data_IF_986384363624
#
_entry.id   IF_986384363624
#
_cell.length_a   1.000
_cell.length_b   1.000
_cell.length_c   1.000
_cell.angle_alpha   90.00
_cell.angle_beta   90.00
_cell.angle_gamma   90.00
#
_symmetry.space_group_name_H-M   'P 1'
#
loop_
_entity.id
_entity.type
_entity.pdbx_description
1 polymer ?
2 non-polymer ?
3 non-polymer ?
4 non-polymer ?
5 water ?
#
# COMPACT_ATOMS: atom_id res chain seq x y z
N UNK A 11 13.68 -20.99 9.65
CA UNK A 11 14.03 -20.91 8.21
C UNK A 11 13.17 -21.83 7.36
N UNK A 12 12.67 -21.28 6.25
CA UNK A 12 12.03 -22.09 5.21
C UNK A 12 12.22 -21.41 3.87
N UNK A 13 12.57 -22.20 2.86
CA UNK A 13 12.70 -21.69 1.49
C UNK A 13 11.55 -22.13 0.60
N UNK A 14 10.60 -22.86 1.19
CA UNK A 14 9.47 -23.39 0.45
C UNK A 14 8.37 -22.33 0.38
N UNK A 15 7.77 -22.14 -0.79
CA UNK A 15 6.73 -21.11 -0.90
C UNK A 15 5.51 -21.37 -0.02
N UNK A 16 5.07 -20.32 0.67
CA UNK A 16 3.83 -20.31 1.42
C UNK A 16 3.41 -18.85 1.59
N UNK A 17 2.10 -18.62 1.58
CA UNK A 17 1.58 -17.28 1.87
C UNK A 17 2.02 -16.87 3.28
N UNK A 18 2.47 -15.64 3.41
CA UNK A 18 3.01 -15.15 4.67
C UNK A 18 1.97 -15.03 5.77
N UNK A 19 2.44 -15.12 7.02
CA UNK A 19 1.63 -14.86 8.20
C UNK A 19 2.44 -13.93 9.09
N UNK A 20 1.86 -13.49 10.21
CA UNK A 20 2.58 -12.63 11.15
C UNK A 20 3.93 -13.24 11.53
N UNK A 21 3.95 -14.56 11.68
CA UNK A 21 5.15 -15.26 12.10
C UNK A 21 6.24 -15.36 11.02
N UNK A 22 5.85 -15.22 9.76
CA UNK A 22 6.80 -15.42 8.65
C UNK A 22 7.10 -14.15 7.87
N UNK A 23 6.47 -13.05 8.26
CA UNK A 23 6.80 -11.75 7.67
C UNK A 23 8.21 -11.22 7.98
N UNK A 24 8.84 -11.65 9.11
CA UNK A 24 10.15 -11.04 9.36
C UNK A 24 11.18 -11.18 8.24
N UNK A 25 11.20 -12.36 7.62
CA UNK A 25 12.25 -12.69 6.65
C UNK A 25 11.76 -13.56 5.49
N UNK A 26 10.94 -12.98 4.59
CA UNK A 26 10.46 -13.75 3.44
C UNK A 26 11.49 -13.86 2.32
N UNK A 27 12.60 -13.15 2.46
CA UNK A 27 13.49 -12.92 1.34
C UNK A 27 14.19 -14.16 0.77
N UNK A 28 14.65 -15.10 1.65
CA UNK A 28 15.27 -16.30 1.09
C UNK A 28 14.27 -17.12 0.27
N UNK A 29 13.03 -17.18 0.72
CA UNK A 29 11.96 -17.85 -0.02
C UNK A 29 11.80 -17.25 -1.42
N UNK A 30 11.73 -15.92 -1.48
CA UNK A 30 11.63 -15.21 -2.77
C UNK A 30 12.81 -15.52 -3.68
N UNK A 31 14.02 -15.55 -3.10
CA UNK A 31 15.25 -15.82 -3.85
C UNK A 31 15.21 -17.22 -4.47
N UNK A 32 14.75 -18.20 -3.69
CA UNK A 32 14.58 -19.58 -4.17
C UNK A 32 13.66 -19.65 -5.36
N UNK A 33 12.52 -18.94 -5.28
CA UNK A 33 11.62 -18.84 -6.42
C UNK A 33 12.28 -18.20 -7.63
N UNK A 34 12.92 -17.04 -7.45
CA UNK A 34 13.52 -16.34 -8.59
C UNK A 34 14.55 -17.20 -9.30
N UNK A 35 15.35 -17.89 -8.50
CA UNK A 35 16.45 -18.66 -9.05
C UNK A 35 16.06 -20.02 -9.61
N UNK A 36 15.05 -20.66 -9.02
CA UNK A 36 14.79 -22.06 -9.36
C UNK A 36 13.39 -22.37 -9.89
N UNK A 37 12.45 -21.44 -9.73
CA UNK A 37 11.09 -21.64 -10.25
C UNK A 37 10.34 -20.32 -10.41
N UNK A 38 10.78 -19.48 -11.38
CA UNK A 38 10.23 -18.14 -11.55
C UNK A 38 8.74 -18.09 -11.92
N UNK A 39 8.23 -19.16 -12.52
CA UNK A 39 6.79 -19.28 -12.77
C UNK A 39 6.33 -20.51 -12.00
N UNK A 40 6.01 -20.30 -10.73
CA UNK A 40 5.86 -21.38 -9.74
C UNK A 40 4.42 -21.79 -9.54
N UNK A 41 4.13 -23.07 -9.72
CA UNK A 41 2.77 -23.60 -9.55
C UNK A 41 2.56 -24.05 -8.11
N UNK A 42 1.58 -23.45 -7.44
CA UNK A 42 1.22 -23.81 -6.07
C UNK A 42 -0.05 -24.63 -6.11
N UNK A 43 -0.01 -25.85 -5.59
CA UNK A 43 -1.17 -26.72 -5.53
C UNK A 43 -1.38 -27.05 -4.05
N UNK A 44 -2.27 -26.32 -3.37
CA UNK A 44 -2.48 -26.56 -1.92
C UNK A 44 -2.89 -28.00 -1.67
N UNK A 45 -2.11 -28.75 -0.87
CA UNK A 45 -2.44 -30.16 -0.67
C UNK A 45 -3.85 -30.43 -0.13
N UNK A 46 -4.35 -29.51 0.70
CA UNK A 46 -5.66 -29.66 1.32
C UNK A 46 -6.78 -29.15 0.41
N UNK A 47 -6.40 -28.44 -0.65
CA UNK A 47 -7.35 -27.81 -1.56
C UNK A 47 -6.75 -27.68 -2.96
N UNK A 48 -6.44 -28.82 -3.63
CA UNK A 48 -5.74 -28.76 -4.91
C UNK A 48 -6.51 -28.04 -6.02
N UNK A 49 -7.83 -27.93 -5.87
CA UNK A 49 -8.68 -27.23 -6.82
C UNK A 49 -8.49 -25.71 -6.78
N UNK A 50 -7.77 -25.25 -5.74
CA UNK A 50 -7.46 -23.83 -5.57
C UNK A 50 -6.01 -23.53 -5.92
N UNK A 51 -5.49 -24.29 -6.88
CA UNK A 51 -4.14 -24.07 -7.35
C UNK A 51 -3.99 -22.69 -8.02
N UNK A 52 -2.79 -22.15 -7.97
CA UNK A 52 -2.49 -20.85 -8.54
C UNK A 52 -1.02 -20.78 -8.93
N UNK A 53 -0.61 -19.67 -9.52
CA UNK A 53 0.77 -19.51 -9.97
C UNK A 53 1.38 -18.28 -9.34
N UNK A 54 2.69 -18.25 -9.26
CA UNK A 54 3.41 -17.16 -8.60
C UNK A 54 4.53 -16.67 -9.50
N UNK A 55 4.54 -15.37 -9.77
CA UNK A 55 5.61 -14.74 -10.53
C UNK A 55 6.52 -13.95 -9.57
N UNK A 56 7.83 -14.23 -9.66
CA UNK A 56 8.79 -13.71 -8.68
C UNK A 56 9.87 -12.80 -9.27
N UNK A 57 10.09 -12.87 -10.59
CA UNK A 57 11.13 -12.08 -11.22
C UNK A 57 10.63 -10.71 -11.67
N UNK A 58 11.51 -9.73 -11.63
CA UNK A 58 11.14 -8.37 -11.99
C UNK A 58 10.56 -8.26 -13.41
N UNK A 59 11.20 -8.90 -14.38
CA UNK A 59 10.79 -8.79 -15.78
C UNK A 59 9.38 -9.30 -16.00
N UNK A 60 9.07 -10.44 -15.39
CA UNK A 60 7.77 -11.07 -15.57
C UNK A 60 6.69 -10.31 -14.83
N UNK A 61 7.01 -9.87 -13.61
CA UNK A 61 6.04 -9.11 -12.82
C UNK A 61 5.73 -7.75 -13.45
N UNK A 62 6.77 -7.08 -13.94
CA UNK A 62 6.62 -5.78 -14.61
C UNK A 62 5.69 -5.91 -15.82
N UNK A 63 5.94 -6.92 -16.66
CA UNK A 63 5.14 -7.11 -17.87
C UNK A 63 3.71 -7.56 -17.58
N UNK A 64 3.54 -8.43 -16.59
CA UNK A 64 2.20 -8.91 -16.19
C UNK A 64 1.33 -7.82 -15.57
N UNK A 65 1.94 -6.99 -14.71
CA UNK A 65 1.23 -5.86 -14.10
C UNK A 65 0.68 -4.92 -15.18
N UNK A 66 1.49 -4.64 -16.20
CA UNK A 66 1.09 -3.77 -17.31
C UNK A 66 -0.01 -4.39 -18.16
N UNK A 67 0.05 -5.71 -18.33
CA UNK A 67 -0.81 -6.42 -19.28
C UNK A 67 -2.14 -6.81 -18.65
N UNK A 68 -3.01 -5.82 -18.53
CA UNK A 68 -4.33 -6.03 -17.94
C UNK A 68 -5.20 -6.91 -18.83
N UNK A 69 -4.91 -6.94 -20.13
CA UNK A 69 -5.70 -7.76 -21.06
C UNK A 69 -5.57 -9.25 -20.73
N UNK A 70 -4.35 -9.68 -20.47
CA UNK A 70 -4.05 -11.07 -20.16
C UNK A 70 -4.25 -11.34 -18.67
N UNK A 71 -3.86 -10.38 -17.83
CA UNK A 71 -3.90 -10.54 -16.39
C UNK A 71 -4.92 -9.59 -15.79
N UNK A 72 -6.14 -10.08 -15.64
CA UNK A 72 -7.30 -9.25 -15.26
C UNK A 72 -7.38 -9.04 -13.76
N UNK A 73 -7.88 -7.87 -13.35
CA UNK A 73 -8.16 -7.60 -11.94
C UNK A 73 -9.62 -7.84 -11.53
N UNK A 74 -10.45 -8.25 -12.50
CA UNK A 74 -11.90 -8.23 -12.34
C UNK A 74 -12.50 -9.37 -11.51
N UNK A 75 -11.68 -10.37 -11.17
CA UNK A 75 -12.12 -11.44 -10.28
C UNK A 75 -11.58 -11.34 -8.85
N UNK A 76 -10.81 -10.30 -8.59
CA UNK A 76 -10.27 -10.11 -7.26
C UNK A 76 -8.76 -10.12 -7.27
N UNK A 77 -8.19 -9.81 -6.11
CA UNK A 77 -6.75 -9.55 -5.98
C UNK A 77 -6.05 -10.50 -5.03
N UNK A 78 -6.75 -11.52 -4.56
CA UNK A 78 -6.14 -12.55 -3.69
C UNK A 78 -6.07 -13.87 -4.46
N UNK A 79 -5.43 -14.87 -3.86
CA UNK A 79 -5.43 -16.19 -4.48
C UNK A 79 -6.68 -17.02 -4.14
N UNK A 80 -7.62 -16.45 -3.40
CA UNK A 80 -8.85 -17.16 -3.03
C UNK A 80 -9.92 -17.00 -4.10
N UNK A 81 -10.29 -18.12 -4.74
CA UNK A 81 -11.25 -18.10 -5.85
C UNK A 81 -12.67 -17.65 -5.46
N UNK A 82 -13.00 -17.72 -4.18
CA UNK A 82 -14.31 -17.23 -3.73
C UNK A 82 -14.35 -15.80 -3.23
N UNK A 83 -13.28 -15.04 -3.49
CA UNK A 83 -13.07 -13.70 -2.93
C UNK A 83 -14.25 -12.73 -3.03
N UNK A 84 -14.75 -12.50 -4.23
CA UNK A 84 -15.75 -11.43 -4.41
C UNK A 84 -17.04 -11.69 -3.63
N UNK A 85 -17.51 -12.94 -3.64
CA UNK A 85 -18.68 -13.29 -2.81
C UNK A 85 -18.37 -13.27 -1.32
N UNK A 86 -17.14 -13.63 -0.96
CA UNK A 86 -16.71 -13.63 0.44
C UNK A 86 -16.73 -12.22 1.05
N UNK A 87 -16.37 -11.23 0.23
CA UNK A 87 -16.35 -9.85 0.73
C UNK A 87 -17.68 -9.12 0.43
N UNK A 88 -18.43 -9.62 -0.54
CA UNK A 88 -19.71 -9.03 -0.91
C UNK A 88 -19.60 -7.92 -1.93
N UNK A 89 -18.64 -8.05 -2.85
CA UNK A 89 -18.45 -7.02 -3.86
C UNK A 89 -18.53 -7.57 -5.28
N UNK A 90 -19.19 -8.72 -5.45
CA UNK A 90 -19.31 -9.32 -6.78
C UNK A 90 -20.14 -8.49 -7.75
N UNK A 91 -21.26 -7.93 -7.26
CA UNK A 91 -22.18 -7.16 -8.12
C UNK A 91 -21.48 -6.03 -8.85
N UNK A 92 -20.84 -5.15 -8.08
CA UNK A 92 -20.07 -4.03 -8.61
C UNK A 92 -18.74 -3.95 -7.87
N UNK A 93 -17.71 -4.59 -8.43
CA UNK A 93 -16.41 -4.49 -7.75
C UNK A 93 -15.85 -3.03 -7.73
N UNK A 94 -15.00 -2.71 -6.74
CA UNK A 94 -14.33 -1.41 -6.61
C UNK A 94 -13.29 -1.15 -7.71
N UNK A 95 -12.72 0.05 -7.76
CA UNK A 95 -11.90 0.42 -8.91
C UNK A 95 -10.68 -0.49 -9.12
N UNK A 96 -10.16 -1.03 -8.01
CA UNK A 96 -8.96 -1.84 -8.04
C UNK A 96 -9.28 -3.26 -8.52
N UNK A 97 -10.57 -3.53 -8.73
CA UNK A 97 -11.05 -4.82 -9.25
C UNK A 97 -11.86 -4.59 -10.52
N UNK A 98 -11.57 -3.49 -11.20
CA UNK A 98 -12.13 -3.16 -12.52
C UNK A 98 -11.04 -3.21 -13.59
N UNK A 99 -11.40 -3.72 -14.77
CA UNK A 99 -10.52 -3.64 -15.93
C UNK A 99 -10.95 -2.48 -16.81
N UNK A 100 -10.04 -2.01 -17.66
CA UNK A 100 -10.46 -1.08 -18.70
C UNK A 100 -11.43 -1.81 -19.64
N UNK A 101 -12.42 -1.10 -20.22
CA UNK A 101 -12.66 0.35 -20.19
C UNK A 101 -13.42 0.88 -18.97
N UNK A 102 -14.12 -0.01 -18.24
CA UNK A 102 -14.90 0.33 -17.04
C UNK A 102 -14.02 1.15 -16.09
N UNK A 103 -12.79 0.69 -15.88
CA UNK A 103 -11.84 1.32 -14.97
C UNK A 103 -11.42 2.73 -15.38
N UNK A 104 -11.32 2.94 -16.69
CA UNK A 104 -10.69 4.13 -17.26
C UNK A 104 -11.42 5.44 -16.96
N UNK A 105 -12.75 5.50 -17.17
CA UNK A 105 -13.46 6.76 -16.92
C UNK A 105 -13.45 7.17 -15.46
N UNK A 106 -13.76 6.23 -14.57
CA UNK A 106 -13.76 6.54 -13.16
C UNK A 106 -12.36 6.98 -12.72
N UNK A 107 -11.32 6.29 -13.18
CA UNK A 107 -9.95 6.66 -12.80
C UNK A 107 -9.62 8.08 -13.27
N UNK A 108 -10.10 8.43 -14.46
CA UNK A 108 -9.86 9.78 -14.98
C UNK A 108 -10.50 10.82 -14.07
N UNK A 109 -11.73 10.55 -13.63
CA UNK A 109 -12.43 11.50 -12.79
C UNK A 109 -11.78 11.68 -11.44
N UNK A 110 -11.50 10.57 -10.74
CA UNK A 110 -10.89 10.67 -9.41
C UNK A 110 -9.48 11.22 -9.48
N UNK A 111 -8.76 10.95 -10.56
CA UNK A 111 -7.40 11.46 -10.71
C UNK A 111 -7.30 12.98 -10.57
N UNK A 112 -8.41 13.67 -10.82
CA UNK A 112 -8.48 15.13 -10.65
C UNK A 112 -8.21 15.56 -9.19
N UNK A 113 -8.41 14.64 -8.26
CA UNK A 113 -8.06 14.87 -6.85
C UNK A 113 -6.70 14.34 -6.43
N UNK A 114 -5.89 13.93 -7.41
CA UNK A 114 -4.53 13.44 -7.15
C UNK A 114 -3.51 14.17 -8.02
N UNK A 115 -3.31 15.43 -7.69
CA UNK A 115 -2.35 16.26 -8.41
C UNK A 115 -1.37 16.85 -7.40
N UNK A 116 -0.31 17.54 -7.89
CA UNK A 116 0.65 18.08 -6.93
C UNK A 116 0.01 19.01 -5.90
N UNK A 117 -1.04 19.73 -6.28
CA UNK A 117 -1.74 20.57 -5.33
C UNK A 117 -2.17 19.82 -4.06
N UNK A 118 -2.79 18.65 -4.22
CA UNK A 118 -3.30 17.93 -3.04
C UNK A 118 -2.21 17.38 -2.14
N UNK A 119 -1.07 17.02 -2.71
CA UNK A 119 0.04 16.54 -1.89
C UNK A 119 0.67 17.71 -1.15
N UNK A 120 0.77 18.85 -1.84
CA UNK A 120 1.40 20.03 -1.27
C UNK A 120 0.59 20.67 -0.14
N UNK A 121 -0.73 20.69 -0.28
CA UNK A 121 -1.56 21.35 0.73
C UNK A 121 -1.55 20.64 2.07
N UNK A 122 -1.35 19.33 2.06
CA UNK A 122 -1.39 18.56 3.30
C UNK A 122 0.00 18.42 3.92
N UNK A 123 1.06 18.76 3.19
CA UNK A 123 2.40 18.52 3.73
C UNK A 123 2.68 19.24 5.08
N UNK A 124 2.32 20.54 5.20
CA UNK A 124 2.60 21.19 6.51
C UNK A 124 1.86 20.53 7.68
N UNK A 125 0.65 20.02 7.42
CA UNK A 125 -0.11 19.29 8.44
C UNK A 125 0.59 17.99 8.83
N UNK A 126 1.06 17.26 7.83
CA UNK A 126 1.87 16.06 8.05
C UNK A 126 3.12 16.37 8.87
N UNK A 127 3.87 17.39 8.47
CA UNK A 127 5.08 17.76 9.19
C UNK A 127 4.80 18.14 10.65
N UNK A 128 3.78 18.95 10.87
CA UNK A 128 3.42 19.37 12.23
C UNK A 128 3.12 18.14 13.10
N UNK A 129 2.37 17.19 12.57
CA UNK A 129 2.01 15.99 13.34
C UNK A 129 3.23 15.12 13.61
N UNK A 130 4.04 14.92 12.59
CA UNK A 130 5.29 14.16 12.75
C UNK A 130 6.18 14.75 13.84
N UNK A 131 6.38 16.06 13.81
CA UNK A 131 7.18 16.76 14.80
C UNK A 131 6.60 16.61 16.20
N UNK A 132 5.29 16.84 16.34
CA UNK A 132 4.63 16.69 17.64
C UNK A 132 4.90 15.31 18.24
N UNK A 133 4.68 14.27 17.44
CA UNK A 133 4.78 12.89 17.92
C UNK A 133 6.23 12.45 18.17
N UNK A 134 7.16 12.87 17.31
CA UNK A 134 8.57 12.54 17.51
C UNK A 134 9.14 13.25 18.73
N UNK A 135 8.73 14.50 18.95
CA UNK A 135 9.15 15.21 20.16
C UNK A 135 8.66 14.52 21.44
N UNK A 136 7.42 14.06 21.43
CA UNK A 136 6.88 13.33 22.58
C UNK A 136 7.68 12.04 22.83
N UNK A 137 7.95 11.30 21.76
CA UNK A 137 8.77 10.11 21.86
C UNK A 137 10.17 10.43 22.40
N UNK A 138 10.81 11.47 21.86
CA UNK A 138 12.14 11.88 22.29
C UNK A 138 12.16 12.19 23.78
N UNK A 139 11.18 12.99 24.23
CA UNK A 139 11.08 13.38 25.64
C UNK A 139 10.93 12.16 26.55
N UNK A 140 10.23 11.15 26.06
CA UNK A 140 9.99 9.92 26.83
C UNK A 140 11.05 8.84 26.65
N UNK A 141 12.11 9.15 25.90
CA UNK A 141 13.19 8.21 25.63
C UNK A 141 12.80 7.08 24.69
N UNK A 142 11.71 7.28 23.97
CA UNK A 142 11.20 6.28 23.05
C UNK A 142 9.75 5.92 23.33
N UNK A 143 9.32 4.83 22.73
CA UNK A 143 7.97 4.34 22.93
C UNK A 143 7.40 3.71 21.69
N UNK A 144 6.07 3.66 21.66
CA UNK A 144 5.34 2.95 20.64
C UNK A 144 5.14 3.83 19.40
N UNK A 145 6.17 3.87 18.55
CA UNK A 145 6.17 4.72 17.36
C UNK A 145 5.07 4.34 16.36
N UNK A 146 4.70 3.06 16.33
CA UNK A 146 3.62 2.66 15.43
C UNK A 146 2.28 3.23 15.93
N UNK A 147 1.93 2.99 17.19
CA UNK A 147 0.64 3.46 17.70
C UNK A 147 0.51 4.98 17.69
N UNK A 148 1.61 5.66 17.99
CA UNK A 148 1.58 7.09 18.20
C UNK A 148 1.83 7.93 16.95
N UNK A 149 2.46 7.33 15.94
CA UNK A 149 2.77 8.07 14.71
C UNK A 149 2.45 7.32 13.42
N UNK A 150 3.02 6.13 13.24
CA UNK A 150 2.95 5.47 11.93
C UNK A 150 1.55 4.95 11.57
N UNK A 151 0.71 4.71 12.58
CA UNK A 151 -0.70 4.39 12.37
C UNK A 151 -1.57 5.63 12.14
N UNK A 152 -1.58 6.59 13.09
CA UNK A 152 -2.49 7.72 12.86
C UNK A 152 -2.15 8.64 11.67
N UNK A 153 -0.86 8.79 11.34
CA UNK A 153 -0.47 9.70 10.25
C UNK A 153 -1.16 9.41 8.92
N UNK A 154 -1.05 8.18 8.39
CA UNK A 154 -1.66 7.97 7.08
C UNK A 154 -3.18 8.14 7.09
N UNK A 155 -3.82 7.93 8.24
CA UNK A 155 -5.27 8.13 8.31
C UNK A 155 -5.66 9.58 7.99
N UNK A 156 -4.88 10.51 8.52
CA UNK A 156 -5.12 11.93 8.28
C UNK A 156 -4.96 12.28 6.78
N UNK A 157 -3.95 11.68 6.16
CA UNK A 157 -3.70 11.94 4.74
C UNK A 157 -4.84 11.40 3.88
N UNK A 158 -5.29 10.16 4.13
CA UNK A 158 -6.47 9.62 3.43
C UNK A 158 -7.68 10.54 3.64
N UNK A 159 -7.88 10.99 4.87
CA UNK A 159 -8.98 11.92 5.18
C UNK A 159 -8.91 13.16 4.31
N UNK A 160 -7.71 13.74 4.23
CA UNK A 160 -7.49 14.88 3.35
C UNK A 160 -7.88 14.60 1.89
N UNK A 161 -7.47 13.44 1.38
CA UNK A 161 -7.75 13.09 -0.01
C UNK A 161 -9.22 12.83 -0.29
N UNK A 162 -9.99 12.56 0.78
CA UNK A 162 -11.43 12.35 0.67
C UNK A 162 -12.23 13.62 0.98
N UNK A 163 -11.52 14.72 1.24
CA UNK A 163 -12.17 15.99 1.58
C UNK A 163 -12.91 15.96 2.92
N UNK A 164 -12.48 15.09 3.84
CA UNK A 164 -13.03 15.11 5.21
C UNK A 164 -12.49 16.34 5.94
N UNK A 165 -13.38 17.20 6.45
CA UNK A 165 -12.92 18.36 7.22
C UNK A 165 -12.08 17.96 8.44
N UNK A 166 -11.06 18.75 8.73
CA UNK A 166 -10.12 18.46 9.80
C UNK A 166 -10.78 18.16 11.14
N UNK A 167 -11.91 18.83 11.40
CA UNK A 167 -12.62 18.66 12.66
C UNK A 167 -13.19 17.25 12.85
N UNK A 168 -13.29 16.50 11.74
CA UNK A 168 -13.83 15.14 11.76
C UNK A 168 -12.76 14.04 11.65
N UNK A 169 -11.49 14.41 11.67
CA UNK A 169 -10.41 13.44 11.48
C UNK A 169 -10.33 12.40 12.61
N UNK A 170 -10.64 12.80 13.84
CA UNK A 170 -10.55 11.88 14.96
C UNK A 170 -11.64 10.79 14.85
N UNK A 171 -12.86 11.20 14.54
CA UNK A 171 -13.93 10.23 14.33
C UNK A 171 -13.62 9.34 13.13
N UNK A 172 -13.07 9.95 12.09
CA UNK A 172 -12.70 9.22 10.90
C UNK A 172 -11.56 8.20 11.18
N UNK A 173 -10.61 8.58 12.06
CA UNK A 173 -9.52 7.68 12.53
C UNK A 173 -10.11 6.42 13.20
N UNK A 174 -11.18 6.61 13.99
CA UNK A 174 -11.79 5.49 14.69
C UNK A 174 -12.33 4.46 13.73
N UNK A 175 -13.09 4.92 12.74
CA UNK A 175 -13.63 4.02 11.72
C UNK A 175 -12.51 3.37 10.92
N UNK A 176 -11.52 4.17 10.54
CA UNK A 176 -10.36 3.68 9.82
C UNK A 176 -9.68 2.54 10.55
N UNK A 177 -9.44 2.69 11.84
CA UNK A 177 -8.69 1.67 12.54
C UNK A 177 -9.42 0.34 12.59
N UNK A 178 -10.74 0.40 12.78
CA UNK A 178 -11.57 -0.81 12.79
C UNK A 178 -11.54 -1.50 11.42
N UNK A 179 -11.67 -0.72 10.35
CA UNK A 179 -11.63 -1.26 8.99
C UNK A 179 -10.28 -1.87 8.62
N UNK A 180 -9.20 -1.14 8.92
CA UNK A 180 -7.86 -1.60 8.63
C UNK A 180 -7.57 -2.91 9.36
N UNK A 181 -7.95 -2.99 10.64
CA UNK A 181 -7.77 -4.23 11.42
C UNK A 181 -8.56 -5.39 10.84
N UNK A 182 -9.80 -5.13 10.43
CA UNK A 182 -10.66 -6.16 9.84
C UNK A 182 -10.17 -6.60 8.45
N UNK A 183 -9.63 -5.65 7.69
CA UNK A 183 -9.17 -5.89 6.30
C UNK A 183 -7.83 -6.64 6.25
N UNK A 184 -7.12 -6.63 7.38
CA UNK A 184 -5.81 -7.26 7.46
C UNK A 184 -5.94 -8.77 7.47
N UNK A 191 -15.22 -8.68 10.77
CA UNK A 191 -16.09 -7.56 10.40
C UNK A 191 -15.82 -6.26 11.13
N UNK A 192 -16.37 -5.17 10.59
CA UNK A 192 -16.27 -3.83 11.15
C UNK A 192 -17.58 -3.11 10.89
N UNK A 193 -18.67 -3.71 11.33
CA UNK A 193 -19.99 -3.22 10.96
C UNK A 193 -20.33 -1.79 11.41
N UNK A 194 -20.03 -1.47 12.66
CA UNK A 194 -20.21 -0.12 13.21
C UNK A 194 -19.46 0.88 12.33
N UNK A 195 -18.19 0.59 12.08
CA UNK A 195 -17.31 1.45 11.28
C UNK A 195 -17.78 1.63 9.84
N UNK A 196 -18.12 0.52 9.20
CA UNK A 196 -18.55 0.56 7.80
C UNK A 196 -19.84 1.36 7.71
N UNK A 197 -20.79 1.04 8.59
CA UNK A 197 -22.04 1.80 8.70
C UNK A 197 -21.87 3.29 8.99
N UNK A 198 -21.04 3.63 9.97
CA UNK A 198 -20.79 5.04 10.31
C UNK A 198 -20.17 5.76 9.12
N UNK A 199 -19.19 5.11 8.49
CA UNK A 199 -18.45 5.75 7.41
C UNK A 199 -19.34 5.93 6.19
N UNK A 200 -20.08 4.89 5.82
CA UNK A 200 -20.94 5.00 4.65
C UNK A 200 -22.03 6.03 4.90
N UNK A 201 -22.52 6.12 6.14
CA UNK A 201 -23.46 7.17 6.54
C UNK A 201 -22.90 8.61 6.49
N UNK A 202 -21.69 8.78 7.02
CA UNK A 202 -21.00 10.06 7.03
C UNK A 202 -20.77 10.56 5.62
N UNK A 203 -20.28 9.67 4.75
CA UNK A 203 -20.01 10.06 3.38
C UNK A 203 -21.26 10.32 2.55
N UNK A 204 -22.37 9.66 2.89
CA UNK A 204 -23.63 9.98 2.25
C UNK A 204 -23.93 11.47 2.44
N UNK A 205 -23.75 11.95 3.67
CA UNK A 205 -23.91 13.37 4.00
C UNK A 205 -22.88 14.29 3.34
N UNK A 206 -21.62 13.87 3.35
CA UNK A 206 -20.57 14.69 2.75
C UNK A 206 -20.73 14.81 1.24
N UNK A 207 -21.09 13.71 0.57
CA UNK A 207 -21.35 13.73 -0.87
C UNK A 207 -22.46 14.73 -1.20
N UNK A 208 -23.53 14.68 -0.43
CA UNK A 208 -24.64 15.61 -0.57
C UNK A 208 -24.16 17.05 -0.40
N UNK A 209 -23.33 17.30 0.60
CA UNK A 209 -22.76 18.63 0.80
C UNK A 209 -21.93 19.08 -0.40
N UNK A 210 -21.12 18.18 -0.96
CA UNK A 210 -20.25 18.55 -2.09
C UNK A 210 -21.00 18.93 -3.36
N UNK A 211 -22.30 18.63 -3.41
CA UNK A 211 -23.14 19.06 -4.53
C UNK A 211 -23.19 20.58 -4.61
N UNK A 212 -23.18 21.23 -3.46
CA UNK A 212 -23.28 22.69 -3.42
C UNK A 212 -22.03 23.38 -2.90
N UNK A 213 -21.16 22.64 -2.20
CA UNK A 213 -19.91 23.20 -1.67
C UNK A 213 -18.70 22.36 -2.11
N UNK A 214 -18.45 22.25 -3.43
CA UNK A 214 -17.34 21.41 -3.87
C UNK A 214 -15.98 22.04 -3.58
N UNK A 215 -15.05 21.21 -3.12
CA UNK A 215 -13.67 21.64 -2.95
C UNK A 215 -12.80 20.97 -4.01
N UNK A 216 -11.53 20.74 -3.70
CA UNK A 216 -10.58 20.30 -4.72
C UNK A 216 -10.27 18.81 -4.62
N UNK A 217 -10.91 18.13 -3.68
CA UNK A 217 -10.63 16.73 -3.40
C UNK A 217 -11.29 15.77 -4.39
N UNK A 218 -10.94 14.49 -4.28
CA UNK A 218 -11.44 13.48 -5.19
C UNK A 218 -12.96 13.29 -5.14
N UNK A 219 -13.54 13.35 -3.94
CA UNK A 219 -15.00 13.23 -3.84
C UNK A 219 -15.69 14.42 -4.47
N UNK A 220 -15.24 15.62 -4.13
CA UNK A 220 -15.75 16.85 -4.75
C UNK A 220 -15.71 16.75 -6.28
N UNK A 221 -14.59 16.25 -6.81
CA UNK A 221 -14.46 16.11 -8.25
C UNK A 221 -15.45 15.13 -8.87
N UNK A 222 -15.68 14.01 -8.17
CA UNK A 222 -16.63 13.02 -8.65
C UNK A 222 -18.03 13.62 -8.69
N UNK A 223 -18.42 14.26 -7.60
CA UNK A 223 -19.73 14.92 -7.53
C UNK A 223 -19.87 16.01 -8.60
N UNK A 224 -18.87 16.88 -8.73
CA UNK A 224 -18.92 17.97 -9.72
C UNK A 224 -19.06 17.43 -11.15
N UNK A 225 -18.45 16.27 -11.41
CA UNK A 225 -18.51 15.61 -12.71
C UNK A 225 -19.83 14.87 -12.97
N UNK A 226 -20.76 14.96 -12.01
CA UNK A 226 -22.09 14.41 -12.17
C UNK A 226 -22.28 12.95 -11.81
N UNK A 227 -21.28 12.36 -11.17
CA UNK A 227 -21.42 10.99 -10.68
C UNK A 227 -22.42 11.00 -9.52
N UNK A 228 -23.52 10.27 -9.72
CA UNK A 228 -24.63 10.23 -8.75
C UNK A 228 -25.72 11.28 -8.98
N UNK A 229 -25.51 12.17 -9.95
CA UNK A 229 -26.50 13.21 -10.30
C UNK A 229 -27.80 12.59 -10.80
N UNK A 230 -28.90 13.35 -10.64
CA UNK A 230 -30.20 12.99 -11.21
C UNK A 230 -30.71 11.59 -10.83
N UNK A 231 -30.58 11.26 -9.54
CA UNK A 231 -31.06 10.00 -9.01
C UNK A 231 -30.27 8.76 -9.39
N UNK A 232 -29.03 8.96 -9.87
CA UNK A 232 -28.16 7.82 -10.22
C UNK A 232 -27.55 7.18 -8.97
N UNK A 233 -28.34 6.32 -8.33
CA UNK A 233 -27.97 5.61 -7.13
C UNK A 233 -26.64 4.84 -7.30
N UNK A 234 -26.49 4.18 -8.44
CA UNK A 234 -25.27 3.41 -8.75
C UNK A 234 -24.03 4.31 -8.77
N UNK A 235 -24.15 5.48 -9.37
CA UNK A 235 -23.07 6.48 -9.33
C UNK A 235 -22.70 6.83 -7.91
N UNK A 236 -23.69 7.18 -7.09
CA UNK A 236 -23.42 7.51 -5.70
C UNK A 236 -22.74 6.33 -4.98
N UNK A 237 -23.22 5.11 -5.24
CA UNK A 237 -22.60 3.93 -4.63
C UNK A 237 -21.13 3.81 -5.01
N UNK A 238 -20.80 4.17 -6.25
CA UNK A 238 -19.40 4.10 -6.70
C UNK A 238 -18.51 5.07 -5.92
N UNK A 239 -19.06 6.23 -5.54
CA UNK A 239 -18.29 7.16 -4.72
C UNK A 239 -18.07 6.58 -3.32
N UNK A 240 -19.14 6.04 -2.74
CA UNK A 240 -19.04 5.36 -1.45
C UNK A 240 -18.02 4.21 -1.48
N UNK A 241 -18.07 3.39 -2.53
CA UNK A 241 -17.13 2.29 -2.66
C UNK A 241 -15.69 2.82 -2.70
N UNK A 242 -15.49 3.93 -3.39
CA UNK A 242 -14.19 4.56 -3.49
C UNK A 242 -13.66 4.98 -2.11
N UNK A 243 -14.54 5.44 -1.22
CA UNK A 243 -14.07 5.80 0.13
C UNK A 243 -13.50 4.59 0.86
N UNK A 244 -14.15 3.43 0.70
CA UNK A 244 -13.65 2.20 1.31
C UNK A 244 -12.33 1.75 0.68
N UNK A 245 -12.22 1.87 -0.65
CA UNK A 245 -10.99 1.59 -1.36
C UNK A 245 -9.85 2.44 -0.81
N UNK A 246 -10.12 3.72 -0.62
CA UNK A 246 -9.11 4.63 -0.11
C UNK A 246 -8.66 4.30 1.31
N UNK A 247 -9.60 4.02 2.21
CA UNK A 247 -9.26 3.64 3.57
C UNK A 247 -8.40 2.37 3.57
N UNK A 248 -8.78 1.38 2.76
CA UNK A 248 -8.03 0.13 2.74
C UNK A 248 -6.73 0.21 1.96
N UNK A 249 -6.62 1.17 1.04
CA UNK A 249 -5.42 1.29 0.21
C UNK A 249 -4.32 2.11 0.87
N UNK A 250 -4.73 3.14 1.62
CA UNK A 250 -3.79 4.18 2.00
C UNK A 250 -3.26 4.18 3.41
N UNK A 251 -3.68 3.17 4.21
CA UNK A 251 -3.35 3.13 5.63
C UNK A 251 -2.28 2.10 5.99
N UNK A 252 -2.62 0.82 5.93
CA UNK A 252 -1.68 -0.21 6.36
C UNK A 252 -0.40 -0.21 5.53
N UNK A 253 -0.55 0.14 4.25
CA UNK A 253 0.59 0.26 3.36
C UNK A 253 1.60 1.30 3.84
N UNK A 254 1.13 2.51 4.14
CA UNK A 254 2.02 3.56 4.62
C UNK A 254 2.63 3.19 5.97
N UNK A 255 1.82 2.59 6.85
CA UNK A 255 2.34 2.13 8.14
C UNK A 255 3.44 1.08 7.93
N UNK A 256 3.26 0.24 6.92
CA UNK A 256 4.27 -0.75 6.56
C UNK A 256 5.56 -0.13 6.06
N UNK A 257 5.43 0.87 5.20
CA UNK A 257 6.60 1.59 4.68
C UNK A 257 7.37 2.23 5.84
N UNK A 258 6.65 2.94 6.70
CA UNK A 258 7.27 3.69 7.81
C UNK A 258 7.90 2.76 8.84
N UNK A 259 7.12 1.80 9.33
CA UNK A 259 7.64 0.86 10.32
C UNK A 259 8.70 -0.07 9.77
N UNK A 260 8.48 -0.58 8.55
CA UNK A 260 9.45 -1.48 7.91
C UNK A 260 10.80 -0.84 7.65
N UNK A 261 10.81 0.48 7.47
CA UNK A 261 12.06 1.20 7.20
C UNK A 261 12.92 1.32 8.45
N UNK A 262 12.31 1.26 9.63
CA UNK A 262 13.04 1.50 10.88
C UNK A 262 14.22 0.54 11.13
N UNK A 263 14.01 -0.79 11.04
CA UNK A 263 15.19 -1.66 11.23
C UNK A 263 16.24 -1.52 10.12
N UNK A 264 15.78 -1.24 8.90
CA UNK A 264 16.71 -1.10 7.78
C UNK A 264 17.65 0.07 8.00
N UNK A 265 17.09 1.19 8.45
CA UNK A 265 17.88 2.37 8.78
C UNK A 265 18.75 2.13 10.00
N UNK A 266 18.19 1.49 11.00
CA UNK A 266 18.92 1.33 12.24
C UNK A 266 20.22 0.56 12.04
N UNK A 267 20.16 -0.49 11.23
CA UNK A 267 21.30 -1.38 11.10
C UNK A 267 22.37 -0.87 10.12
N UNK A 268 22.12 0.30 9.52
CA UNK A 268 23.07 0.90 8.58
C UNK A 268 23.42 2.35 8.95
N UNK A 269 24.23 2.52 10.02
CA UNK A 269 24.65 3.87 10.39
C UNK A 269 25.35 4.62 9.26
N UNK A 270 26.08 3.93 8.38
CA UNK A 270 26.72 4.58 7.24
C UNK A 270 25.70 5.23 6.33
N UNK A 271 24.55 4.58 6.18
CA UNK A 271 23.50 5.11 5.31
C UNK A 271 22.80 6.29 5.97
N UNK A 272 22.59 6.22 7.28
CA UNK A 272 22.05 7.37 8.00
C UNK A 272 23.02 8.54 7.91
N UNK A 273 24.32 8.26 8.01
CA UNK A 273 25.34 9.31 7.92
C UNK A 273 25.26 10.09 6.61
N UNK A 274 25.07 9.39 5.50
CA UNK A 274 24.96 10.01 4.18
C UNK A 274 23.85 11.04 4.16
N UNK A 275 22.73 10.71 4.80
CA UNK A 275 21.56 11.58 4.83
C UNK A 275 21.61 12.68 5.89
N UNK A 276 22.34 12.44 6.97
CA UNK A 276 22.62 13.47 7.96
C UNK A 276 23.49 14.56 7.37
N UNK A 277 24.46 14.16 6.56
CA UNK A 277 25.39 15.09 5.91
C UNK A 277 24.80 15.74 4.67
N UNK A 278 23.92 15.02 3.98
CA UNK A 278 23.23 15.59 2.82
C UNK A 278 21.73 15.25 2.87
N UNK A 279 20.95 16.10 3.57
CA UNK A 279 19.51 15.89 3.67
C UNK A 279 18.81 15.93 2.32
N UNK A 280 19.44 16.53 1.32
CA UNK A 280 18.88 16.58 -0.03
C UNK A 280 18.91 15.19 -0.75
N UNK A 281 19.57 14.22 -0.14
CA UNK A 281 19.55 12.84 -0.64
C UNK A 281 18.33 12.06 -0.17
N UNK A 282 17.48 12.68 0.64
CA UNK A 282 16.35 11.96 1.24
C UNK A 282 15.30 11.45 0.20
N UNK A 283 14.95 12.26 -0.82
CA UNK A 283 14.02 11.72 -1.82
C UNK A 283 14.47 10.42 -2.48
N UNK A 284 15.74 10.35 -2.87
CA UNK A 284 16.28 9.10 -3.41
C UNK A 284 16.23 7.97 -2.38
N UNK A 285 16.53 8.29 -1.11
CA UNK A 285 16.51 7.30 -0.04
C UNK A 285 15.10 6.71 0.10
N UNK A 286 14.09 7.57 -0.04
CA UNK A 286 12.70 7.12 0.02
C UNK A 286 12.41 6.06 -1.05
N UNK A 287 12.92 6.26 -2.26
CA UNK A 287 12.73 5.23 -3.29
C UNK A 287 13.34 3.89 -2.92
N UNK A 288 14.54 3.93 -2.36
CA UNK A 288 15.21 2.72 -1.92
C UNK A 288 14.44 2.03 -0.78
N UNK A 289 13.96 2.81 0.18
CA UNK A 289 13.13 2.26 1.26
C UNK A 289 11.83 1.67 0.73
N UNK A 290 11.20 2.33 -0.24
CA UNK A 290 10.01 1.78 -0.86
C UNK A 290 10.30 0.45 -1.56
N UNK A 291 11.45 0.36 -2.22
CA UNK A 291 11.86 -0.88 -2.87
C UNK A 291 12.00 -2.03 -1.90
N UNK A 292 12.69 -1.79 -0.78
CA UNK A 292 13.00 -2.85 0.17
C UNK A 292 11.85 -3.22 1.09
N UNK A 293 11.00 -2.25 1.44
CA UNK A 293 9.84 -2.56 2.28
C UNK A 293 8.66 -3.12 1.49
N UNK A 294 8.48 -2.62 0.25
CA UNK A 294 7.42 -3.06 -0.67
C UNK A 294 6.16 -3.49 0.10
N UNK A 295 5.52 -2.54 0.81
CA UNK A 295 4.45 -2.95 1.74
C UNK A 295 3.39 -3.85 1.13
N UNK A 296 2.96 -3.54 -0.09
CA UNK A 296 2.17 -4.52 -0.83
C UNK A 296 3.16 -5.51 -1.43
N UNK A 297 3.30 -6.65 -0.74
CA UNK A 297 4.30 -7.63 -1.14
C UNK A 297 3.85 -8.44 -2.34
N UNK A 298 2.54 -8.63 -2.48
CA UNK A 298 2.01 -9.26 -3.68
C UNK A 298 0.52 -9.02 -3.79
N UNK A 299 0.03 -9.03 -5.02
CA UNK A 299 -1.40 -9.04 -5.32
C UNK A 299 -1.61 -9.93 -6.52
N UNK A 300 -2.81 -10.49 -6.63
CA UNK A 300 -3.08 -11.43 -7.71
C UNK A 300 -3.81 -10.84 -8.91
N UNK A 301 -3.78 -11.60 -9.99
CA UNK A 301 -4.55 -11.35 -11.21
C UNK A 301 -5.19 -12.66 -11.63
N UNK A 302 -6.12 -12.61 -12.57
CA UNK A 302 -6.69 -13.83 -13.16
C UNK A 302 -6.37 -13.84 -14.65
N UNK A 303 -5.81 -14.95 -15.15
CA UNK A 303 -5.53 -15.04 -16.58
C UNK A 303 -6.83 -15.13 -17.37
N UNK A 304 -6.86 -14.42 -18.49
CA UNK A 304 -8.00 -14.40 -19.40
C UNK A 304 -7.77 -15.32 -20.60
N UNK A 305 -6.53 -15.76 -20.76
CA UNK A 305 -6.10 -16.64 -21.85
C UNK A 305 -4.95 -17.48 -21.32
N UNK A 306 -4.67 -18.60 -21.99
CA UNK A 306 -3.44 -19.33 -21.71
C UNK A 306 -2.27 -18.39 -22.02
N UNK A 307 -1.28 -18.34 -21.14
CA UNK A 307 -0.12 -17.51 -21.40
C UNK A 307 1.14 -18.27 -21.03
N UNK A 308 2.12 -18.24 -21.93
CA UNK A 308 3.37 -18.94 -21.72
C UNK A 308 4.45 -17.95 -21.32
N UNK A 309 5.12 -18.26 -20.22
CA UNK A 309 6.25 -17.48 -19.73
C UNK A 309 7.40 -18.48 -19.56
N UNK A 310 8.39 -18.41 -20.44
CA UNK A 310 9.49 -19.38 -20.45
C UNK A 310 8.99 -20.79 -20.71
N UNK A 311 9.34 -21.73 -19.83
CA UNK A 311 8.95 -23.13 -20.02
C UNK A 311 7.64 -23.50 -19.33
N UNK A 312 6.88 -22.50 -18.91
CA UNK A 312 5.63 -22.75 -18.21
C UNK A 312 4.45 -22.05 -18.86
N UNK A 313 3.38 -22.80 -19.05
CA UNK A 313 2.13 -22.25 -19.55
C UNK A 313 1.10 -22.17 -18.41
N UNK A 314 0.68 -20.95 -18.09
CA UNK A 314 -0.37 -20.74 -17.12
C UNK A 314 -1.71 -20.83 -17.86
N UNK A 315 -2.62 -21.71 -17.40
CA UNK A 315 -3.92 -21.80 -18.07
C UNK A 315 -4.78 -20.57 -17.86
N UNK A 316 -5.65 -20.30 -18.82
CA UNK A 316 -6.74 -19.34 -18.63
C UNK A 316 -7.54 -19.71 -17.37
N UNK A 317 -8.00 -18.70 -16.63
CA UNK A 317 -8.89 -18.95 -15.51
C UNK A 317 -8.26 -19.29 -14.17
N UNK A 318 -6.96 -19.04 -14.04
CA UNK A 318 -6.27 -19.28 -12.78
C UNK A 318 -5.73 -17.97 -12.23
N UNK A 319 -5.59 -17.91 -10.90
CA UNK A 319 -4.97 -16.76 -10.25
C UNK A 319 -3.44 -16.81 -10.40
N UNK A 320 -2.85 -15.63 -10.58
CA UNK A 320 -1.41 -15.47 -10.70
C UNK A 320 -1.03 -14.41 -9.66
N UNK A 321 -0.22 -14.78 -8.68
CA UNK A 321 0.27 -13.86 -7.67
C UNK A 321 1.52 -13.12 -8.18
N UNK A 322 1.40 -11.80 -8.29
CA UNK A 322 2.50 -10.96 -8.72
C UNK A 322 3.29 -10.53 -7.48
N UNK A 323 4.47 -11.11 -7.29
CA UNK A 323 5.23 -10.84 -6.06
C UNK A 323 6.04 -9.56 -6.22
N UNK A 324 5.38 -8.43 -6.02
CA UNK A 324 6.05 -7.14 -6.10
C UNK A 324 7.27 -7.09 -5.18
N UNK A 325 7.14 -7.63 -3.97
CA UNK A 325 8.24 -7.65 -3.02
C UNK A 325 9.47 -8.40 -3.50
N UNK A 326 9.26 -9.47 -4.28
CA UNK A 326 10.36 -10.23 -4.86
C UNK A 326 10.93 -9.53 -6.08
N UNK A 327 10.05 -9.00 -6.92
CA UNK A 327 10.47 -8.26 -8.12
C UNK A 327 11.39 -7.10 -7.73
N UNK A 328 11.02 -6.43 -6.64
CA UNK A 328 11.80 -5.33 -6.09
C UNK A 328 13.18 -5.75 -5.56
N UNK A 329 13.36 -7.04 -5.33
CA UNK A 329 14.61 -7.60 -4.80
C UNK A 329 15.35 -8.48 -5.81
N UNK A 330 14.95 -8.39 -7.08
CA UNK A 330 15.51 -9.27 -8.10
C UNK A 330 16.89 -8.80 -8.51
N UNK A 331 17.89 -9.65 -8.25
CA UNK A 331 19.27 -9.33 -8.61
C UNK A 331 19.46 -9.07 -10.12
N UNK A 332 18.58 -9.64 -10.95
CA UNK A 332 18.63 -9.41 -12.39
C UNK A 332 18.33 -7.96 -12.76
N UNK A 333 17.60 -7.25 -11.91
CA UNK A 333 17.28 -5.85 -12.16
C UNK A 333 18.15 -4.88 -11.36
N UNK A 334 18.47 -5.26 -10.11
CA UNK A 334 19.15 -4.36 -9.16
C UNK A 334 20.55 -4.84 -8.76
N UNK A 335 21.01 -5.91 -9.39
CA UNK A 335 22.38 -6.41 -9.15
C UNK A 335 22.54 -7.30 -7.92
N UNK A 336 23.74 -7.89 -7.71
CA UNK A 336 23.92 -8.88 -6.63
C UNK A 336 23.72 -8.34 -5.21
N UNK A 337 23.71 -7.00 -5.11
CA UNK A 337 23.49 -6.27 -3.89
C UNK A 337 22.04 -5.80 -3.74
N UNK A 338 21.11 -6.48 -4.42
CA UNK A 338 19.70 -6.10 -4.39
C UNK A 338 19.09 -6.23 -3.00
N UNK A 339 19.66 -7.10 -2.17
CA UNK A 339 19.13 -7.34 -0.83
C UNK A 339 19.53 -6.26 0.17
N UNK A 340 20.47 -5.37 -0.22
CA UNK A 340 21.03 -4.39 0.70
C UNK A 340 20.48 -2.99 0.53
N UNK A 341 20.47 -2.23 1.62
CA UNK A 341 20.11 -0.83 1.57
C UNK A 341 21.25 -0.01 0.95
N UNK A 342 20.93 0.67 -0.16
CA UNK A 342 21.80 1.70 -0.73
C UNK A 342 20.99 2.94 -1.07
N UNK A 343 21.05 3.96 -0.20
CA UNK A 343 20.19 5.12 -0.38
C UNK A 343 20.56 5.97 -1.59
N UNK A 344 21.73 5.70 -2.20
CA UNK A 344 22.14 6.41 -3.41
C UNK A 344 21.91 5.59 -4.67
N UNK A 345 21.27 4.43 -4.51
CA UNK A 345 21.02 3.50 -5.63
C UNK A 345 20.20 4.12 -6.75
N UNK A 346 19.21 4.93 -6.37
CA UNK A 346 18.23 5.51 -7.29
C UNK A 346 17.59 4.41 -8.14
N UNK A 347 16.93 3.43 -7.48
CA UNK A 347 16.35 2.31 -8.20
C UNK A 347 15.26 2.79 -9.17
N UNK A 348 15.23 2.21 -10.36
CA UNK A 348 14.18 2.56 -11.29
C UNK A 348 13.26 1.36 -11.51
N UNK A 349 12.05 1.66 -11.97
CA UNK A 349 11.06 0.65 -12.24
C UNK A 349 10.77 -0.25 -11.03
N UNK A 350 10.70 0.38 -9.86
CA UNK A 350 10.25 -0.34 -8.68
C UNK A 350 8.80 -0.75 -8.85
N UNK A 351 8.43 -1.84 -8.18
CA UNK A 351 7.08 -2.38 -8.29
C UNK A 351 6.22 -2.05 -7.08
N UNK A 352 6.73 -1.19 -6.20
CA UNK A 352 6.05 -0.90 -4.93
C UNK A 352 4.63 -0.37 -5.12
N UNK A 353 4.44 0.40 -6.19
CA UNK A 353 3.13 0.97 -6.51
C UNK A 353 2.49 0.29 -7.71
N UNK A 354 2.92 -0.94 -8.01
CA UNK A 354 2.58 -1.63 -9.27
C UNK A 354 2.98 -0.81 -10.50
N UNK A 355 2.37 -1.14 -11.63
CA UNK A 355 2.80 -0.61 -12.92
C UNK A 355 1.61 -0.80 -13.87
N UNK A 356 1.36 0.20 -14.70
CA UNK A 356 0.23 0.14 -15.64
C UNK A 356 -1.02 0.86 -15.17
N UNK A 357 -2.18 0.37 -15.64
CA UNK A 357 -3.48 1.00 -15.39
C UNK A 357 -3.79 1.34 -13.94
N UNK A 358 -3.42 0.44 -13.04
CA UNK A 358 -3.76 0.56 -11.63
C UNK A 358 -2.66 1.15 -10.77
N UNK A 359 -1.61 1.70 -11.40
CA UNK A 359 -0.51 2.33 -10.65
C UNK A 359 -1.06 3.19 -9.52
N UNK A 360 -0.50 2.98 -8.32
CA UNK A 360 -1.06 3.61 -7.11
C UNK A 360 -1.37 5.09 -7.27
N UNK A 361 -2.62 5.47 -7.04
CA UNK A 361 -3.01 6.89 -7.09
C UNK A 361 -2.36 7.70 -5.96
N UNK A 362 -2.07 7.03 -4.86
CA UNK A 362 -1.48 7.67 -3.70
C UNK A 362 0.04 7.69 -3.64
N UNK A 363 0.73 7.37 -4.76
CA UNK A 363 2.19 7.24 -4.73
C UNK A 363 2.87 8.49 -4.22
N UNK A 364 2.44 9.65 -4.71
CA UNK A 364 3.05 10.91 -4.32
C UNK A 364 2.78 11.20 -2.84
N UNK A 365 1.56 10.92 -2.37
CA UNK A 365 1.21 11.06 -0.96
C UNK A 365 2.04 10.15 -0.04
N UNK A 366 2.28 8.92 -0.50
CA UNK A 366 3.08 7.96 0.26
C UNK A 366 4.52 8.42 0.31
N UNK A 367 5.05 8.83 -0.85
CA UNK A 367 6.42 9.37 -0.91
C UNK A 367 6.59 10.59 0.00
N UNK A 368 5.61 11.48 0.00
CA UNK A 368 5.69 12.67 0.86
C UNK A 368 5.73 12.30 2.35
N UNK A 369 4.88 11.36 2.75
CA UNK A 369 4.90 10.93 4.15
C UNK A 369 6.24 10.31 4.55
N UNK A 370 6.79 9.47 3.67
CA UNK A 370 8.09 8.87 3.94
C UNK A 370 9.18 9.93 4.04
N UNK A 371 9.16 10.89 3.13
CA UNK A 371 10.17 11.96 3.11
C UNK A 371 10.13 12.77 4.40
N UNK A 372 8.93 13.20 4.79
CA UNK A 372 8.79 14.02 5.98
C UNK A 372 9.18 13.23 7.24
N UNK A 373 8.70 12.00 7.36
CA UNK A 373 9.04 11.16 8.51
C UNK A 373 10.54 10.90 8.61
N UNK A 374 11.18 10.57 7.49
CA UNK A 374 12.63 10.33 7.50
C UNK A 374 13.41 11.59 7.84
N UNK A 375 13.00 12.71 7.26
CA UNK A 375 13.68 13.99 7.52
C UNK A 375 13.66 14.29 9.01
N UNK A 376 12.50 14.10 9.63
CA UNK A 376 12.34 14.48 11.03
C UNK A 376 12.93 13.45 11.99
N UNK A 377 12.91 12.17 11.62
CA UNK A 377 13.59 11.16 12.42
C UNK A 377 15.07 11.50 12.54
N UNK A 378 15.70 11.79 11.41
CA UNK A 378 17.12 12.13 11.43
C UNK A 378 17.40 13.46 12.13
N UNK A 379 16.51 14.44 11.97
CA UNK A 379 16.72 15.74 12.61
C UNK A 379 16.47 15.74 14.11
N UNK A 380 15.51 14.94 14.57
CA UNK A 380 14.99 15.04 15.95
C UNK A 380 15.35 13.86 16.86
N UNK A 381 15.52 12.68 16.26
CA UNK A 381 15.82 11.44 16.98
C UNK A 381 16.98 10.70 16.31
N UNK A 382 18.11 11.38 16.04
CA UNK A 382 19.16 10.69 15.28
C UNK A 382 19.79 9.50 15.98
N UNK A 383 19.88 9.55 17.30
CA UNK A 383 20.37 8.44 18.10
C UNK A 383 19.16 7.66 18.53
N UNK A 384 18.91 6.55 17.84
CA UNK A 384 17.76 5.69 18.18
C UNK A 384 18.12 4.22 18.09
N UNK A 385 17.28 3.40 18.72
CA UNK A 385 17.50 1.96 18.73
C UNK A 385 16.21 1.27 18.37
N UNK A 386 16.33 0.22 17.56
CA UNK A 386 15.21 -0.64 17.18
C UNK A 386 15.68 -2.07 17.34
N UNK A 387 14.92 -2.88 18.06
CA UNK A 387 15.23 -4.29 18.22
C UNK A 387 14.38 -5.05 17.22
N UNK A 388 14.99 -5.41 16.09
CA UNK A 388 14.27 -5.99 14.97
C UNK A 388 13.56 -7.28 15.34
N UNK A 389 14.24 -8.10 16.14
CA UNK A 389 13.70 -9.39 16.59
C UNK A 389 12.39 -9.27 17.37
N UNK A 390 12.14 -8.10 17.96
CA UNK A 390 10.95 -7.87 18.77
C UNK A 390 9.81 -7.08 18.09
N UNK A 391 10.01 -6.74 16.81
CA UNK A 391 8.91 -6.21 15.99
C UNK A 391 7.79 -7.24 15.89
N UNK A 392 6.54 -6.78 16.01
CA UNK A 392 5.40 -7.66 15.78
C UNK A 392 4.76 -7.26 14.46
N UNK A 393 4.61 -8.23 13.57
CA UNK A 393 4.04 -8.00 12.24
C UNK A 393 2.55 -8.31 12.22
N UNK A 394 1.80 -7.59 11.40
CA UNK A 394 0.38 -7.84 11.26
C UNK A 394 0.19 -9.17 10.53
N UNK A 395 -0.90 -9.84 10.83
CA UNK A 395 -1.34 -10.94 10.00
C UNK A 395 -1.80 -10.43 8.64
N UNK A 396 -2.08 -11.37 7.75
CA UNK A 396 -2.50 -11.07 6.40
C UNK A 396 -1.36 -11.35 5.44
N UNK A 397 -1.68 -11.94 4.29
CA UNK A 397 -0.65 -12.44 3.38
C UNK A 397 -0.18 -11.45 2.30
N UNK A 398 -0.82 -10.30 2.18
CA UNK A 398 -0.56 -9.41 1.04
C UNK A 398 0.22 -8.16 1.41
N UNK A 399 -0.08 -7.62 2.58
CA UNK A 399 0.60 -6.42 3.06
C UNK A 399 1.50 -6.77 4.25
N UNK A 400 2.74 -6.30 4.20
CA UNK A 400 3.73 -6.53 5.24
C UNK A 400 3.91 -5.24 6.02
N UNK A 401 3.44 -5.24 7.26
CA UNK A 401 3.44 -4.04 8.09
C UNK A 401 3.51 -4.38 9.56
N UNK A 402 4.35 -3.64 10.31
CA UNK A 402 4.42 -3.90 11.74
C UNK A 402 3.23 -3.35 12.51
N UNK A 403 2.77 -4.12 13.49
CA UNK A 403 1.82 -3.63 14.50
C UNK A 403 2.54 -2.88 15.60
N UNK A 404 3.81 -3.25 15.81
CA UNK A 404 4.63 -2.61 16.83
C UNK A 404 6.12 -2.70 16.50
N UNK A 405 6.81 -1.60 16.74
CA UNK A 405 8.25 -1.50 16.53
C UNK A 405 8.86 -0.97 17.82
N UNK A 406 9.68 -1.80 18.51
CA UNK A 406 10.37 -1.29 19.71
C UNK A 406 11.27 -0.13 19.31
N UNK A 407 11.13 1.00 20.00
CA UNK A 407 11.81 2.25 19.63
C UNK A 407 12.33 2.96 20.86
N UNK A 408 13.65 3.16 20.90
CA UNK A 408 14.30 3.88 22.02
C UNK A 408 15.10 5.05 21.45
N UNK A 409 15.09 6.17 22.16
CA UNK A 409 15.81 7.37 21.75
C UNK A 409 16.69 7.83 22.90
N UNK A 410 17.94 8.14 22.60
CA UNK A 410 18.86 8.69 23.60
C UNK A 410 19.15 10.16 23.32
X LIG B 1 -3.40 1.12 -5.88
X LIG B 1 0.52 0.22 -3.21
X LIG B 1 -0.35 4.20 -0.56
X LIG B 1 -4.55 4.86 -2.92
X LIG B 1 -2.24 0.55 -5.43
X LIG B 1 -1.58 -0.60 -5.99
X LIG B 1 -0.51 -0.86 -5.24
X LIG B 1 -0.44 0.14 -4.19
X LIG B 1 0.52 -2.01 -5.42
X LIG B 1 -2.09 -1.38 -7.24
X LIG B 1 -2.94 -2.58 -6.83
X LIG B 1 -2.81 -3.75 -7.79
X LIG B 1 -3.85 -4.39 -8.06
X LIG B 1 -1.70 -4.08 -8.26
X LIG B 1 0.62 1.21 -2.26
X LIG B 1 1.69 1.36 -1.29
X LIG B 1 1.46 2.46 -0.56
X LIG B 1 0.23 3.04 -1.03
X LIG B 1 2.88 0.38 -1.15
X LIG B 1 2.27 3.05 0.61
X LIG B 1 3.60 3.04 0.67
X LIG B 1 -1.56 4.74 -0.98
X LIG B 1 -2.13 5.96 -0.50
X LIG B 1 -3.31 6.15 -1.13
X LIG B 1 -3.48 5.04 -2.07
X LIG B 1 -1.47 6.82 0.59
X LIG B 1 -4.34 7.31 -0.99
X LIG B 1 -3.95 8.56 -0.73
X LIG B 1 -4.63 3.90 -3.90
X LIG B 1 -5.75 3.73 -4.80
X LIG B 1 -5.38 2.59 -5.71
X LIG B 1 -4.09 2.15 -5.28
X LIG B 1 -7.02 4.58 -4.80
X LIG B 1 -6.25 2.00 -6.83
X LIG B 1 -5.82 2.56 -8.18
X LIG B 1 -6.48 1.82 -9.31
X LIG B 1 -6.60 2.40 -10.42
X LIG B 1 -6.89 0.64 -9.11
X LIG B 1 -1.52 1.00 -4.33
X LIG B 1 -0.26 2.26 -2.08
X LIG B 1 -2.40 4.20 -1.95
X LIG B 1 -3.66 2.93 -4.22
X LIG B 1 -1.88 2.66 -3.23
X LIG C 1 3.21 -12.38 -0.46
X LIG C 1 3.55 -13.40 0.63
X LIG C 1 4.34 -14.56 0.05
X LIG C 1 2.36 -13.86 1.24
X LIG D 1 -0.92 -14.23 11.02
X LIG D 1 -2.05 -14.51 10.03
X LIG D 1 -2.37 -16.00 10.01
X LIG D 1 -1.65 -14.08 8.75
X LIG E 1 -4.29 7.32 17.28
X LIG E 1 -3.34 8.41 17.77
X LIG E 1 -4.05 9.41 18.66
X LIG E 1 -2.21 7.84 18.41
X LIG F 1 9.44 6.29 9.09
X LIG F 1 10.86 6.24 8.61
X LIG F 1 11.37 4.89 9.05
X LIG F 1 10.85 6.31 7.21
X LIG G 1 -3.67 -0.08 -21.94
X LIG G 1 -2.34 -0.41 -22.63
X LIG G 1 -1.75 0.89 -23.15
X LIG G 1 -1.47 -1.00 -21.70
X LIG H 1 -14.60 22.00 4.15
X LIG H 1 -15.22 21.42 5.34
X LIG H 1 -14.07 23.30 4.48
X LIG H 1 -13.52 21.13 3.69
X LIG H 1 -15.59 22.14 3.08
X LIG I 1 21.54 -4.48 4.86
X LIG I 1 20.38 -5.32 4.52
X LIG I 1 21.65 -4.35 6.32
X LIG I 1 22.75 -5.12 4.32
X LIG I 1 21.43 -3.17 4.26
X LIG J 1 6.95 6.65 -10.64
X LIG J 1 7.76 5.63 -9.97
X LIG J 1 7.68 7.93 -10.62
X LIG J 1 6.75 6.23 -12.03
X LIG J 1 5.66 6.83 -9.95
X LIG K 1 -31.27 13.16 -6.53
X LIG K 1 -31.86 11.99 -5.89
X LIG K 1 -30.97 14.17 -5.53
X LIG K 1 -30.06 12.77 -7.26
X LIG K 1 -32.21 13.71 -7.51
#
# INVERSE_FOLDING_TARGET
MHHHHHHTSVMSHEFQLATAETWPNPWPMYRALRDHDPVHHVVPPQRPEYDYYVLSRHADVWSAARDHQTFSSAQGLTVNYGELEMIGLHDTPPMVMQDPPVHTEFRKLVSRGFTPRQVETVEPTVRKFVVERLEKLRANGGGDIVTELFKPLPSMVVAHYLGVPEEDWTQFDGWTQAIVAANAVDGATTGALDAVGSMMAYFTGLIERRRTEPADDAISHLVAAGVGADGDTAGTLSILAFTFTMVTAGNDTVTGMLGGSMPLLHRRPDQRRLLLDDPEGIPDAVEELLRLTSPVQGLARTTTRDVTIGDTTIPAGRRVLLLYGSANRDERQYGPDAAELDVTRCPRNILTFSHGAHHCLGAAAARMQCRVALTELLARCPDFEVAESRIVWSGGSYVRRPLSVPFRVTSSR
HEM CHA CHB CHC CHD C1A C2A C3A C4A CMA CAA CBA CGA O1A O2A C1B C2B C3B C4B CMB CAB CBB C1C C2C C3C C4C CMC CAC CBC C1D C2D C3D C4D CMD CAD CBD CGD O1D O2D NA NB NC ND FE
IPA C1 C2 C3 O2
IPA C1 C2 C3 O2
IPA C1 C2 C3 O2
IPA C1 C2 C3 O2
IPA C1 C2 C3 O2
SO4 S O1 O2 O3 O4
SO4 S O1 O2 O3 O4
SO4 S O1 O2 O3 O4
SO4 S O1 O2 O3 O4
#
